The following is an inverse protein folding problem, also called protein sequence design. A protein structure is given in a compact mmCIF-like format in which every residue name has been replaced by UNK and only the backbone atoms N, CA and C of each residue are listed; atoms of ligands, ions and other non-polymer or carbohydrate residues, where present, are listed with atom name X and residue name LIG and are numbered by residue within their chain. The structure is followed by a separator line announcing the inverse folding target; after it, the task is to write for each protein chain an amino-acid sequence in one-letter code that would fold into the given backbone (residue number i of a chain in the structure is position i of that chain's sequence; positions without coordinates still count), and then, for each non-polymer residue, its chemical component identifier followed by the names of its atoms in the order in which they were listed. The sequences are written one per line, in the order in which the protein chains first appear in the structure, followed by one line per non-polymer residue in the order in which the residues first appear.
data_IF_215542104521
#
_entry.id   IF_215542104521
#
_cell.length_a   1.000
_cell.length_b   1.000
_cell.length_c   1.000
_cell.angle_alpha   90.00
_cell.angle_beta   90.00
_cell.angle_gamma   90.00
#
_symmetry.space_group_name_H-M   'P 1'
#
loop_
_entity.id
_entity.type
_entity.pdbx_description
1 polymer ?
#
# COMPACT_ATOMS: atom_id res chain seq x y z
N UNK A 1 25.11 -6.59 -39.62
CA UNK A 1 24.78 -5.56 -38.77
C UNK A 1 23.77 -6.07 -37.60
N UNK A 2 23.95 -6.66 -36.44
CA UNK A 2 23.43 -7.60 -35.57
C UNK A 2 21.88 -6.76 -35.87
N UNK A 3 20.68 -7.47 -35.39
CA UNK A 3 19.29 -6.99 -35.46
C UNK A 3 19.81 -5.86 -33.91
N UNK A 4 20.25 -6.40 -33.11
CA UNK A 4 20.05 -5.30 -32.08
C UNK A 4 20.96 -3.47 -32.74
N UNK A 5 21.89 -4.04 -33.40
CA UNK A 5 22.51 -2.39 -33.77
C UNK A 5 21.73 -1.78 -34.92
N UNK A 6 20.76 -2.77 -35.50
CA UNK A 6 19.86 -2.22 -36.63
C UNK A 6 18.88 -1.80 -36.18
N UNK A 7 17.79 -1.99 -34.77
CA UNK A 7 17.24 -1.62 -34.27
C UNK A 7 17.38 -0.27 -33.63
N UNK A 8 19.02 -0.05 -32.88
CA UNK A 8 19.36 1.34 -32.31
C UNK A 8 19.68 1.95 -33.32
N UNK A 9 20.24 1.87 -34.49
CA UNK A 9 20.23 2.78 -35.75
C UNK A 9 18.87 3.57 -36.20
N UNK A 10 17.82 2.62 -35.95
CA UNK A 10 16.34 2.76 -36.72
C UNK A 10 15.72 4.02 -35.37
N UNK A 11 16.49 3.59 -34.61
CA UNK A 11 14.99 4.51 -33.48
C UNK A 11 16.59 5.78 -33.23
N UNK A 12 17.63 6.17 -33.43
CA UNK A 12 18.24 7.35 -33.58
C UNK A 12 18.06 7.98 -34.95
N UNK A 13 17.83 7.32 -35.83
CA UNK A 13 17.24 7.92 -37.20
C UNK A 13 16.32 8.43 -37.40
N UNK A 14 14.83 8.00 -36.05
CA UNK A 14 13.30 8.24 -36.10
C UNK A 14 13.01 9.51 -36.05
N UNK A 15 12.64 10.87 -36.27
CA UNK A 15 12.26 11.88 -35.31
C UNK A 15 11.31 11.70 -34.74
N UNK A 16 10.07 10.93 -34.71
CA UNK A 16 8.15 10.34 -34.42
C UNK A 16 8.81 9.40 -33.37
N UNK A 17 8.24 10.40 -31.96
CA UNK A 17 8.63 9.23 -30.45
C UNK A 17 7.64 8.30 -30.79
N UNK A 18 6.29 8.23 -31.47
CA UNK A 18 5.26 7.28 -31.88
C UNK A 18 6.04 6.11 -31.73
N UNK A 19 6.96 6.08 -33.45
CA UNK A 19 8.06 5.17 -34.03
C UNK A 19 8.76 4.82 -32.72
N UNK A 20 9.61 5.90 -32.27
CA UNK A 20 10.62 5.49 -31.48
C UNK A 20 10.23 4.41 -30.46
N UNK A 21 9.16 5.04 -30.14
CA UNK A 21 8.42 4.09 -28.80
C UNK A 21 8.00 2.68 -29.24
N UNK A 22 7.81 2.09 -30.35
CA UNK A 22 7.16 1.13 -30.55
C UNK A 22 8.69 0.11 -31.09
N UNK A 23 9.48 0.84 -31.84
CA UNK A 23 11.29 0.28 -31.95
C UNK A 23 11.84 0.03 -30.50
N UNK A 24 11.81 0.83 -29.60
CA UNK A 24 12.37 0.71 -28.17
C UNK A 24 11.62 -0.44 -27.69
N UNK A 25 10.03 -0.57 -27.40
CA UNK A 25 9.46 -1.69 -26.75
C UNK A 25 9.79 -3.08 -27.73
N UNK A 26 10.12 -2.93 -29.23
CA UNK A 26 10.53 -4.55 -29.54
C UNK A 26 11.52 -4.55 -29.48
N UNK A 27 12.32 -3.60 -29.15
CA UNK A 27 14.51 -3.95 -28.38
C UNK A 27 14.24 -4.70 -27.28
N UNK A 28 13.46 -3.76 -26.35
CA UNK A 28 13.14 -4.13 -24.81
C UNK A 28 12.49 -5.82 -25.00
N UNK A 29 11.74 -6.12 -25.30
CA UNK A 29 10.74 -7.42 -25.70
C UNK A 29 11.45 -8.04 -25.58
N UNK A 30 12.54 -8.34 -26.98
CA UNK A 30 13.79 -9.15 -27.23
C UNK A 30 14.71 -9.66 -26.69
N UNK A 31 14.98 -8.36 -25.42
CA UNK A 31 16.06 -8.51 -24.42
C UNK A 31 15.38 -9.07 -22.74
N UNK A 32 13.88 -8.75 -22.93
CA UNK A 32 13.41 -9.62 -21.57
C UNK A 32 13.22 -11.27 -21.89
N UNK A 33 12.79 -11.37 -23.47
CA UNK A 33 12.67 -12.72 -23.84
C UNK A 33 13.80 -13.43 -24.07
N UNK A 34 15.19 -12.96 -23.69
CA UNK A 34 16.19 -13.80 -24.10
C UNK A 34 16.61 -14.15 -25.27
N UNK A 35 15.41 -13.40 -26.43
CA UNK A 35 15.64 -13.38 -27.91
C UNK A 35 17.35 -12.72 -28.36
N UNK A 36 17.28 -11.64 -27.94
CA UNK A 36 18.54 -10.80 -27.95
C UNK A 36 19.34 -10.95 -27.06
N UNK A 37 20.82 -11.00 -26.54
CA UNK A 37 21.74 -11.26 -25.38
C UNK A 37 22.51 -9.79 -25.42
N UNK A 38 22.57 -9.26 -24.35
CA UNK A 38 23.34 -7.76 -24.51
C UNK A 38 24.62 -8.63 -24.08
N UNK A 39 25.16 -8.99 -24.78
CA UNK A 39 26.90 -8.91 -24.42
C UNK A 39 27.87 -7.20 -24.22
N UNK A 40 28.93 -7.53 -23.31
CA UNK A 40 29.60 -6.60 -23.25
C UNK A 40 29.63 -5.19 -24.24
N UNK A 41 30.02 -5.31 -25.21
CA UNK A 41 30.03 -4.73 -26.30
C UNK A 41 28.76 -4.37 -26.81
N UNK A 42 27.53 -4.69 -26.57
CA UNK A 42 26.35 -4.24 -27.09
C UNK A 42 25.70 -3.73 -26.14
N UNK A 43 26.03 -4.01 -24.48
CA UNK A 43 25.80 -3.32 -23.24
C UNK A 43 26.29 -1.96 -23.52
N UNK A 44 27.40 -1.39 -23.73
CA UNK A 44 28.49 -0.36 -23.84
C UNK A 44 27.30 0.74 -25.00
N UNK A 45 27.46 -0.25 -26.14
CA UNK A 45 26.52 0.54 -27.16
C UNK A 45 24.56 1.32 -26.71
N UNK A 46 24.68 0.20 -26.01
CA UNK A 46 23.07 0.74 -25.47
C UNK A 46 23.10 1.43 -24.40
N UNK A 47 23.98 1.42 -23.36
CA UNK A 47 23.96 2.40 -22.68
C UNK A 47 24.35 4.03 -23.44
N UNK A 48 25.08 3.97 -23.87
CA UNK A 48 25.33 5.29 -24.65
C UNK A 48 24.09 5.73 -25.72
N UNK A 49 23.70 4.64 -26.22
CA UNK A 49 22.19 5.09 -27.11
C UNK A 49 21.24 5.85 -25.87
N UNK A 50 21.36 5.08 -24.57
CA UNK A 50 20.35 5.36 -23.45
C UNK A 50 20.60 6.80 -23.11
N UNK A 51 21.83 7.29 -23.23
CA UNK A 51 21.99 8.49 -22.19
C UNK A 51 21.78 9.92 -23.25
N UNK A 52 21.84 9.56 -24.38
CA UNK A 52 21.70 10.38 -25.93
C UNK A 52 20.37 10.54 -26.01
N UNK A 53 19.31 9.47 -25.58
CA UNK A 53 18.03 9.91 -25.38
C UNK A 53 17.38 10.56 -24.30
N UNK A 54 18.47 10.10 -23.03
CA UNK A 54 18.11 11.57 -21.84
C UNK A 54 17.95 12.09 -21.98
N UNK A 55 19.35 12.78 -22.48
CA UNK A 55 20.09 14.18 -22.51
C UNK A 55 18.58 15.06 -23.33
N UNK A 56 18.30 14.20 -24.66
CA UNK A 56 17.48 14.92 -25.11
C UNK A 56 15.42 14.85 -24.89
N UNK A 57 15.25 14.17 -23.78
CA UNK A 57 14.32 14.10 -23.19
C UNK A 57 14.40 15.01 -21.97
N UNK A 58 15.61 15.09 -21.39
CA UNK A 58 15.72 16.47 -20.33
C UNK A 58 15.59 17.42 -20.82
N UNK A 59 15.89 17.67 -22.20
CA UNK A 59 15.81 18.95 -22.93
C UNK A 59 14.46 18.90 -23.76
N UNK A 60 13.41 18.75 -23.65
CA UNK A 60 12.37 18.52 -24.37
C UNK A 60 10.96 18.63 -23.62
N UNK A 61 10.99 17.87 -22.57
CA UNK A 61 9.95 17.53 -21.73
C UNK A 61 9.34 19.22 -20.83
N UNK A 62 10.37 19.52 -20.57
CA UNK A 62 10.13 21.44 -20.43
C UNK A 62 9.55 22.19 -20.86
N UNK A 63 10.07 21.74 -22.46
CA UNK A 63 9.18 22.62 -23.58
C UNK A 63 7.93 22.03 -24.00
N UNK A 64 7.17 21.36 -23.68
CA UNK A 64 6.17 20.76 -23.94
C UNK A 64 4.97 21.00 -22.75
N UNK A 65 4.36 22.12 -23.30
CA UNK A 65 3.15 22.31 -22.72
C UNK A 65 1.78 21.16 -22.37
N UNK A 66 2.04 20.64 -21.50
CA UNK A 66 0.85 19.56 -21.01
C UNK A 66 1.71 18.33 -21.58
N UNK A 67 2.55 18.11 -21.72
CA UNK A 67 3.67 17.01 -21.97
C UNK A 67 2.52 15.26 -21.14
N UNK A 68 2.33 15.33 -20.23
CA UNK A 68 1.83 14.33 -19.54
C UNK A 68 0.26 14.03 -20.39
N UNK A 69 -0.46 14.65 -21.10
CA UNK A 69 -1.63 14.47 -21.87
C UNK A 69 -1.42 14.38 -23.50
N UNK A 70 0.34 14.10 -23.94
CA UNK A 70 0.58 13.86 -24.98
C UNK A 70 0.71 11.98 -25.13
N UNK A 71 0.09 11.39 -25.22
CA UNK A 71 0.17 9.93 -25.32
C UNK A 71 1.31 8.87 -25.89
N UNK A 72 1.98 9.55 -27.04
CA UNK A 72 3.19 9.33 -27.85
C UNK A 72 4.70 9.45 -27.07
N UNK A 73 4.30 10.36 -25.99
CA UNK A 73 5.68 10.90 -25.20
C UNK A 73 5.17 9.81 -24.09
N UNK A 74 4.04 9.85 -23.48
CA UNK A 74 3.98 8.88 -22.15
C UNK A 74 4.31 7.28 -22.63
N UNK A 75 4.06 7.08 -23.67
CA UNK A 75 4.35 5.65 -23.82
C UNK A 75 5.73 5.49 -24.41
N UNK A 76 6.32 6.35 -25.18
CA UNK A 76 8.54 6.56 -25.07
C UNK A 76 9.02 6.47 -23.58
N UNK A 77 7.92 7.88 -22.90
CA UNK A 77 8.63 7.72 -21.30
C UNK A 77 8.75 6.09 -21.05
N UNK A 78 7.45 5.57 -20.87
CA UNK A 78 7.37 4.07 -20.28
C UNK A 78 8.36 3.56 -20.35
N UNK A 79 8.76 3.02 -21.57
CA UNK A 79 9.81 2.04 -22.49
C UNK A 79 11.32 3.13 -22.29
N UNK A 80 11.35 3.88 -22.15
CA UNK A 80 12.78 4.74 -21.55
C UNK A 80 13.46 3.73 -19.60
N UNK A 81 11.93 3.92 -19.57
CA UNK A 81 12.06 3.89 -18.00
C UNK A 81 12.84 2.05 -17.66
N UNK A 82 12.21 1.49 -18.85
CA UNK A 82 12.07 -0.04 -18.74
C UNK A 82 13.63 -0.33 -19.63
N UNK A 83 14.27 0.62 -19.81
CA UNK A 83 15.80 0.58 -21.04
C UNK A 83 16.81 1.07 -19.76
N UNK A 84 16.37 2.09 -19.00
CA UNK A 84 17.14 2.59 -17.90
C UNK A 84 17.22 1.31 -17.03
N UNK A 85 15.92 0.42 -16.58
CA UNK A 85 16.14 -0.48 -15.81
C UNK A 85 17.09 -1.60 -16.11
N UNK A 86 16.50 -2.49 -17.93
CA UNK A 86 17.85 -2.64 -17.82
C UNK A 86 19.37 -2.65 -18.34
N UNK A 87 19.85 -1.25 -18.28
CA UNK A 87 21.01 -0.71 -17.97
C UNK A 87 21.48 -0.84 -16.99
N UNK A 88 20.79 -0.46 -15.56
CA UNK A 88 21.22 -0.75 -14.53
C UNK A 88 20.93 -1.97 -13.89
N UNK A 89 20.54 -3.31 -14.40
CA UNK A 89 20.95 -4.04 -14.44
C UNK A 89 22.01 -5.49 -14.99
N UNK A 90 22.53 -4.50 -15.82
CA UNK A 90 23.63 -4.87 -16.63
C UNK A 90 24.59 -4.30 -17.08
N UNK A 91 24.71 -3.05 -15.93
CA UNK A 91 26.17 -2.38 -16.30
C UNK A 91 26.95 -2.45 -14.66
N UNK A 92 27.70 -3.25 -14.88
CA UNK A 92 28.78 -3.48 -13.57
C UNK A 92 29.16 -1.65 -12.96
N UNK A 93 29.17 -0.68 -13.30
CA UNK A 93 29.49 0.18 -13.51
C UNK A 93 28.89 1.48 -14.25
N UNK A 94 28.13 2.00 -13.69
CA UNK A 94 27.45 3.35 -14.23
C UNK A 94 28.83 4.28 -13.64
N UNK A 95 29.22 5.35 -14.96
CA UNK A 95 29.62 6.84 -14.05
C UNK A 95 28.62 7.53 -13.21
N UNK A 96 29.56 8.50 -12.30
CA UNK A 96 28.60 9.44 -11.51
C UNK A 96 28.05 10.18 -12.60
N UNK A 97 28.36 10.71 -13.91
CA UNK A 97 27.68 11.63 -14.53
C UNK A 97 26.45 10.77 -15.07
N UNK A 98 26.36 9.66 -15.60
CA UNK A 98 25.19 8.96 -16.19
C UNK A 98 24.35 8.78 -15.00
N UNK A 99 25.06 8.49 -14.15
CA UNK A 99 23.82 8.32 -12.16
C UNK A 99 22.80 9.74 -12.72
N UNK A 100 23.64 10.61 -12.52
CA UNK A 100 23.35 12.44 -12.78
C UNK A 100 22.53 12.49 -13.34
N UNK A 101 22.46 12.09 -14.71
CA UNK A 101 21.79 12.66 -16.25
C UNK A 101 20.43 11.57 -15.59
N UNK A 102 20.41 10.39 -14.80
CA UNK A 102 19.29 9.45 -15.40
C UNK A 102 18.25 10.32 -14.21
N UNK A 103 19.01 10.87 -12.76
CA UNK A 103 18.26 11.29 -11.58
C UNK A 103 17.60 12.65 -11.68
N UNK A 104 18.27 13.33 -12.69
CA UNK A 104 17.54 14.48 -13.21
C UNK A 104 16.42 14.48 -14.16
N UNK A 105 16.95 13.18 -15.49
CA UNK A 105 15.59 12.77 -16.15
C UNK A 105 14.55 12.22 -15.46
N UNK A 106 14.11 11.60 -13.93
CA UNK A 106 13.31 10.76 -12.97
C UNK A 106 13.27 12.45 -12.58
N UNK A 107 13.58 13.30 -12.39
CA UNK A 107 13.30 14.07 -11.63
C UNK A 107 11.70 14.48 -12.78
N UNK A 108 11.67 14.70 -13.48
CA UNK A 108 11.20 15.35 -14.88
C UNK A 108 10.31 14.32 -15.05
N UNK A 109 10.14 13.35 -15.19
CA UNK A 109 9.47 12.16 -15.27
C UNK A 109 8.60 12.12 -14.24
N UNK A 110 7.34 10.93 -14.51
CA UNK A 110 6.10 10.88 -13.35
C UNK A 110 6.55 9.43 -12.70
N UNK A 111 7.35 10.23 -11.60
CA UNK A 111 7.74 8.78 -10.64
C UNK A 111 7.55 8.08 -10.09
N UNK A 112 6.19 8.58 -10.04
CA UNK A 112 5.14 7.81 -9.14
C UNK A 112 5.09 6.25 -9.79
N UNK A 113 4.60 6.46 -11.14
CA UNK A 113 4.38 5.38 -11.83
C UNK A 113 5.49 4.24 -12.04
N UNK A 114 7.03 5.17 -12.36
CA UNK A 114 8.24 4.68 -12.42
C UNK A 114 8.37 3.48 -10.94
N UNK A 115 7.79 4.33 -10.08
CA UNK A 115 8.45 3.61 -8.65
C UNK A 115 7.42 1.98 -8.38
N UNK A 116 6.42 2.47 -9.29
CA UNK A 116 4.66 1.31 -9.21
C UNK A 116 5.59 0.00 -10.39
N UNK A 117 5.92 0.60 -11.55
CA UNK A 117 6.09 -0.39 -12.40
C UNK A 117 7.55 -1.31 -12.41
N UNK A 118 8.39 -0.34 -11.25
CA UNK A 118 9.63 -1.00 -11.12
C UNK A 118 9.36 -2.29 -9.50
N UNK A 119 8.60 -1.88 -8.80
CA UNK A 119 8.04 -2.65 -7.73
C UNK A 119 7.33 -3.96 -8.47
N UNK A 120 6.75 -3.80 -8.98
CA UNK A 120 5.75 -4.76 -10.42
C UNK A 120 6.63 -5.73 -10.99
N UNK A 121 7.51 -5.06 -11.52
CA UNK A 121 8.61 -6.13 -12.21
C UNK A 121 9.37 -6.82 -11.17
N UNK A 122 9.80 -5.93 -10.29
CA UNK A 122 10.85 -6.71 -9.20
C UNK A 122 10.32 -7.60 -8.52
N UNK A 123 8.97 -7.85 -8.23
CA UNK A 123 7.93 -9.13 -7.38
C UNK A 123 8.02 -9.73 -8.02
N UNK A 124 6.69 -9.65 -9.14
CA UNK A 124 6.47 -10.67 -10.48
C UNK A 124 7.45 -11.02 -10.83
N UNK A 125 8.50 -10.77 -11.50
CA UNK A 125 9.56 -11.16 -12.35
C UNK A 125 10.73 -12.15 -11.74
N UNK A 126 10.36 -12.13 -10.36
CA UNK A 126 11.58 -12.74 -9.51
C UNK A 126 12.83 -12.60 -9.49
N UNK A 127 12.99 -11.46 -10.03
CA UNK A 127 14.69 -11.15 -10.34
C UNK A 127 15.37 -10.46 -9.18
N UNK A 128 15.45 -10.75 -7.93
CA UNK A 128 15.79 -10.36 -6.67
C UNK A 128 17.35 -10.11 -6.87
N UNK A 129 18.11 -9.58 -7.41
CA UNK A 129 19.31 -9.03 -7.47
C UNK A 129 19.74 -7.85 -6.64
N UNK A 130 20.81 -7.72 -5.08
CA UNK A 130 20.55 -7.06 -4.23
C UNK A 130 20.88 -5.31 -5.34
N UNK A 131 21.67 -5.22 -6.40
CA UNK A 131 21.94 -4.18 -7.49
C UNK A 131 20.51 -3.27 -7.46
N UNK A 132 19.12 -4.10 -8.15
CA UNK A 132 18.32 -3.87 -8.53
C UNK A 132 17.28 -3.34 -7.21
N UNK A 133 17.51 -4.29 -6.36
CA UNK A 133 16.91 -3.73 -4.69
C UNK A 133 17.62 -2.23 -4.31
N UNK A 134 19.17 -2.23 -4.32
CA UNK A 134 19.54 -0.93 -4.10
C UNK A 134 19.08 -0.06 -4.71
N UNK A 135 18.51 0.06 -6.35
CA UNK A 135 18.47 0.95 -7.51
C UNK A 135 16.86 1.40 -6.95
N UNK A 136 16.05 0.20 -6.76
CA UNK A 136 14.33 0.81 -6.12
C UNK A 136 14.72 1.58 -4.73
N UNK A 137 15.90 1.34 -4.10
CA UNK A 137 15.56 2.29 -2.87
C UNK A 137 16.18 3.72 -2.96
N UNK A 138 16.90 3.63 -3.74
CA UNK A 138 17.53 4.95 -4.13
C UNK A 138 16.74 6.34 -4.73
N UNK A 139 15.82 5.36 -6.08
CA UNK A 139 14.81 5.90 -6.56
C UNK A 139 13.79 6.34 -5.64
N UNK A 140 13.08 5.79 -4.68
CA UNK A 140 12.52 5.94 -3.27
C UNK A 140 13.13 7.40 -2.35
N UNK A 141 14.53 6.99 -2.48
CA UNK A 141 14.88 7.83 -1.61
C UNK A 141 14.84 9.67 -2.14
N UNK A 142 15.35 9.71 -3.42
CA UNK A 142 14.74 10.66 -4.45
C UNK A 142 13.20 11.48 -4.57
N UNK A 143 12.36 10.70 -4.47
CA UNK A 143 10.63 10.95 -4.42
C UNK A 143 10.56 12.39 -3.07
N UNK A 144 10.38 13.44 -4.11
CA UNK A 144 10.40 14.51 -2.86
C UNK A 144 9.23 14.68 -2.17
N UNK A 145 8.18 13.93 -2.58
CA UNK A 145 6.89 14.02 -1.73
C UNK A 145 6.80 12.33 -1.12
N UNK A 146 6.05 12.92 -0.04
CA UNK A 146 6.19 11.87 1.39
C UNK A 146 5.25 10.71 0.30
N UNK A 147 4.33 11.16 0.06
CA UNK A 147 2.79 10.04 -0.81
C UNK A 147 3.88 9.46 -1.83
N UNK A 148 4.43 9.66 -2.75
CA UNK A 148 5.59 8.67 -3.63
C UNK A 148 6.00 7.71 -2.69
N UNK A 149 7.17 7.95 -1.85
CA UNK A 149 7.84 6.84 -0.90
C UNK A 149 6.65 5.67 -0.11
N UNK A 150 5.44 5.94 -0.08
CA UNK A 150 4.49 5.28 0.65
C UNK A 150 3.75 4.52 -0.56
N UNK A 151 4.36 4.26 -1.54
CA UNK A 151 4.25 3.37 -2.97
C UNK A 151 5.21 2.04 -2.89
N UNK A 152 6.42 2.13 -2.22
CA UNK A 152 7.32 1.20 -1.83
C UNK A 152 6.58 0.66 -0.75
N UNK A 153 6.07 1.02 0.45
CA UNK A 153 5.24 0.32 1.32
C UNK A 153 4.55 -0.75 0.68
N UNK A 154 3.32 0.12 0.47
CA UNK A 154 2.28 -0.52 -0.13
C UNK A 154 2.83 -1.78 -1.22
N UNK A 155 3.30 -1.80 -2.07
CA UNK A 155 4.20 -2.50 -2.97
C UNK A 155 4.82 -3.79 -2.19
N UNK A 156 5.45 -3.41 -0.94
CA UNK A 156 5.94 -4.34 0.00
C UNK A 156 5.09 -5.44 0.77
N UNK A 157 3.78 -4.57 1.11
CA UNK A 157 2.94 -5.25 1.22
C UNK A 157 2.08 -6.29 0.50
N UNK A 158 1.65 -5.13 -0.54
CA UNK A 158 1.19 -6.63 -1.89
C UNK A 158 2.07 -7.44 -2.08
N UNK A 159 3.18 -7.96 -2.25
CA UNK A 159 4.29 -8.38 -2.40
C UNK A 159 4.79 -9.50 -1.25
N UNK A 160 4.28 -9.64 -0.26
CA UNK A 160 4.86 -10.05 1.54
C UNK A 160 4.89 -11.60 1.43
N UNK A 161 4.61 -12.48 0.97
CA UNK A 161 4.91 -14.06 0.23
C UNK A 161 5.91 -13.80 -0.50
N UNK A 162 6.39 -13.11 -1.22
CA UNK A 162 8.08 -12.49 -2.32
C UNK A 162 8.90 -12.10 -1.65
N UNK A 163 8.59 -10.91 -0.42
CA UNK A 163 9.48 -10.99 0.54
C UNK A 163 10.26 -11.43 0.92
N UNK A 164 9.09 -12.78 1.68
CA UNK A 164 10.04 -14.08 2.53
C UNK A 164 10.79 -14.74 1.84
N UNK A 165 10.63 -14.67 0.52
CA UNK A 165 11.69 -15.29 -0.50
C UNK A 165 12.80 -14.82 -0.77
N UNK A 166 12.95 -13.76 -0.44
CA UNK A 166 14.43 -12.94 -0.51
C UNK A 166 15.97 -13.40 -0.08
N UNK A 167 16.69 -13.33 -0.44
CA UNK A 167 18.20 -13.89 0.15
C UNK A 167 18.28 -12.68 1.42
N UNK A 168 18.65 -13.54 2.18
CA UNK A 168 18.89 -12.71 3.71
C UNK A 168 19.87 -11.48 3.58
N UNK A 169 20.72 -11.29 2.71
CA UNK A 169 21.52 -9.57 2.38
C UNK A 169 20.47 -8.92 1.68
N UNK A 170 20.09 -9.11 0.77
CA UNK A 170 18.69 -8.49 0.06
C UNK A 170 17.23 -7.96 1.15
N UNK A 171 16.85 -9.07 2.21
CA UNK A 171 15.75 -8.30 3.25
C UNK A 171 16.48 -7.45 4.03
N UNK A 172 17.94 -7.39 4.18
CA UNK A 172 18.67 -7.15 5.18
C UNK A 172 18.70 -5.52 5.26
N UNK A 173 18.66 -5.49 3.56
CA UNK A 173 19.04 -3.85 2.83
C UNK A 173 17.28 -3.19 2.85
N UNK A 174 16.46 -4.08 2.50
CA UNK A 174 15.21 -3.22 2.28
C UNK A 174 15.21 -2.81 3.79
N UNK A 175 15.21 -3.61 4.94
CA UNK A 175 15.18 -3.50 5.87
C UNK A 175 15.75 -2.13 6.79
N UNK A 176 16.83 -2.04 6.23
CA UNK A 176 18.16 -0.95 6.89
C UNK A 176 16.85 0.44 6.60
N UNK A 177 16.78 0.40 5.33
CA UNK A 177 16.01 1.38 4.67
C UNK A 177 14.86 1.56 5.38
N UNK A 178 13.98 0.91 5.31
CA UNK A 178 12.27 0.87 6.49
C UNK A 178 13.10 1.38 7.48
N UNK A 179 13.86 0.74 8.41
CA UNK A 179 14.11 1.55 9.36
C UNK A 179 14.60 2.91 10.09
N UNK A 180 15.39 3.30 8.46
CA UNK A 180 15.86 4.38 8.51
C UNK A 180 14.20 5.59 8.46
N UNK A 181 13.59 4.98 7.92
CA UNK A 181 12.40 6.24 7.17
C UNK A 181 11.75 5.86 8.60
N UNK A 182 11.25 4.86 9.41
CA UNK A 182 11.11 4.89 10.05
C UNK A 182 11.21 5.91 11.58
N UNK A 183 12.49 5.93 11.74
CA UNK A 183 12.83 6.81 12.41
C UNK A 183 12.67 8.10 11.73
N UNK A 184 13.03 8.77 10.60
CA UNK A 184 12.60 10.09 10.29
C UNK A 184 10.77 10.15 10.74
N UNK A 185 10.43 9.11 10.62
CA UNK A 185 8.94 9.72 10.21
C UNK A 185 8.74 10.19 11.81
N UNK A 186 9.23 9.02 12.51
CA UNK A 186 9.00 9.18 14.22
C UNK A 186 9.35 10.82 14.69
N UNK A 187 10.49 11.59 14.14
CA UNK A 187 10.71 12.64 14.66
C UNK A 187 10.12 13.52 13.73
N UNK A 188 9.48 13.30 12.72
CA UNK A 188 8.94 14.48 11.92
C UNK A 188 7.41 15.33 12.32
N UNK A 189 7.49 16.47 12.29
CA UNK A 189 6.11 17.06 11.94
C UNK A 189 5.18 15.97 11.39
N UNK A 190 4.33 15.62 12.00
CA UNK A 190 2.84 14.62 11.82
C UNK A 190 1.84 15.40 10.47
N UNK A 191 2.12 15.14 9.79
CA UNK A 191 1.63 15.62 8.40
C UNK A 191 0.38 13.99 7.52
N UNK A 192 -0.84 13.94 6.65
CA UNK A 192 -1.36 12.63 6.77
C UNK A 192 -0.52 12.28 5.91
N UNK A 193 0.16 12.28 5.30
CA UNK A 193 1.17 11.25 4.39
C UNK A 193 2.23 10.62 4.84
N UNK A 194 2.84 11.04 6.06
CA UNK A 194 3.82 10.81 6.83
C UNK A 194 3.38 9.53 7.62
N UNK A 195 1.69 10.10 8.72
CA UNK A 195 0.93 9.07 9.41
C UNK A 195 0.72 7.93 8.24
N UNK A 196 -0.04 8.00 6.96
CA UNK A 196 0.24 6.54 6.06
C UNK A 196 1.21 5.95 5.95
N UNK A 197 2.46 6.76 5.75
CA UNK A 197 3.31 5.83 5.24
C UNK A 197 3.91 5.18 6.85
N UNK A 198 3.71 6.02 7.88
CA UNK A 198 3.79 4.95 9.37
C UNK A 198 3.11 3.66 9.32
N UNK A 199 1.88 4.22 9.15
CA UNK A 199 1.01 2.89 9.11
C UNK A 199 1.10 1.64 8.34
N UNK A 200 1.75 2.06 7.01
CA UNK A 200 2.52 0.86 6.22
C UNK A 200 3.28 0.50 6.46
N UNK A 201 4.70 1.32 7.31
CA UNK A 201 5.75 0.72 7.65
C UNK A 201 5.61 -0.11 8.89
N UNK A 202 4.87 0.26 9.95
CA UNK A 202 4.41 -0.64 11.32
C UNK A 202 4.08 -1.68 10.33
N UNK A 203 2.95 -2.04 9.32
CA UNK A 203 2.61 -3.41 9.32
C UNK A 203 3.79 -4.32 7.99
N UNK A 204 4.38 -3.95 7.63
CA UNK A 204 5.55 -4.45 6.67
C UNK A 204 6.65 -4.82 7.51
N UNK A 205 7.08 -3.84 9.05
CA UNK A 205 8.31 -3.99 9.63
C UNK A 205 7.99 -5.96 10.02
N UNK A 206 7.20 -6.69 9.94
CA UNK A 206 6.56 -7.75 10.71
C UNK A 206 7.43 -8.74 9.81
N UNK A 207 8.18 -8.52 8.84
CA UNK A 207 8.87 -9.52 7.74
C UNK A 207 10.15 -9.19 7.52
N UNK A 208 10.52 -8.45 8.34
CA UNK A 208 12.16 -7.48 8.32
C UNK A 208 12.45 -8.69 9.83
N UNK A 209 13.42 -8.62 10.04
CA UNK A 209 14.47 -8.88 11.58
C UNK A 209 13.81 -7.85 13.13
N UNK A 210 13.42 -8.68 13.40
CA UNK A 210 12.37 -7.50 15.03
C UNK A 210 13.82 -7.10 15.66
N UNK A 211 14.86 -7.31 15.50
CA UNK A 211 15.83 -6.12 16.60
C UNK A 211 16.32 -5.02 16.09
N UNK A 212 15.76 -5.07 14.94
CA UNK A 212 15.92 -3.44 14.22
C UNK A 212 14.48 -2.89 14.48
N UNK A 213 13.56 -2.93 14.73
CA UNK A 213 12.63 -2.24 14.50
C UNK A 213 11.67 -2.67 16.06
N UNK A 214 11.75 -3.11 16.90
CA UNK A 214 11.28 -3.41 18.39
C UNK A 214 11.04 -2.11 18.96
N UNK A 215 12.15 -1.29 19.59
CA UNK A 215 12.14 -0.03 20.18
C UNK A 215 11.48 1.18 19.32
N UNK A 216 11.61 1.10 17.66
CA UNK A 216 10.82 1.75 16.83
C UNK A 216 9.26 1.62 17.19
N UNK A 217 8.64 0.75 17.26
CA UNK A 217 7.37 -0.03 17.27
C UNK A 217 7.19 0.71 18.86
N UNK A 218 7.65 0.28 19.60
CA UNK A 218 7.42 0.66 21.42
C UNK A 218 7.42 2.60 21.12
N UNK A 219 8.15 3.18 20.58
CA UNK A 219 7.87 4.88 19.83
C UNK A 219 6.29 4.97 19.47
N UNK A 220 6.11 4.27 18.60
CA UNK A 220 5.31 4.19 17.53
C UNK A 220 3.49 3.74 18.30
N UNK A 221 3.80 3.05 18.97
CA UNK A 221 2.16 2.77 19.70
C UNK A 221 2.03 3.90 20.93
N UNK A 222 2.82 4.79 21.23
CA UNK A 222 2.68 5.79 21.57
C UNK A 222 2.31 7.16 21.65
N UNK A 223 2.26 7.25 19.63
CA UNK A 223 1.48 7.66 18.94
C UNK A 223 -0.29 7.86 19.27
N UNK A 224 -0.84 9.07 19.23
CA UNK A 224 -2.31 9.38 19.10
C UNK A 224 -2.66 8.55 18.23
N UNK A 225 -2.28 8.71 16.74
CA UNK A 225 -3.16 8.00 15.75
C UNK A 225 -3.32 6.53 15.86
N UNK A 226 -4.75 5.96 16.13
CA UNK A 226 -5.25 4.64 16.04
C UNK A 226 -4.99 3.34 15.28
N UNK A 227 -4.63 4.08 13.90
CA UNK A 227 -4.18 3.21 12.80
C UNK A 227 -2.68 3.21 12.89
N UNK A 228 -2.06 4.07 13.05
CA UNK A 228 -0.63 3.44 13.71
C UNK A 228 -0.19 2.46 15.14
N UNK A 229 -1.43 2.99 16.06
CA UNK A 229 -0.79 2.40 17.08
C UNK A 229 -1.15 0.72 16.97
N UNK A 230 -2.26 0.09 16.42
CA UNK A 230 -2.74 -0.79 15.94
C UNK A 230 -1.77 -1.96 15.00
N UNK A 231 -1.14 -1.49 13.90
CA UNK A 231 -0.28 -2.02 13.29
C UNK A 231 0.65 -2.25 13.96
N UNK A 232 1.61 -1.48 14.80
CA UNK A 232 2.55 -1.14 15.98
C UNK A 232 1.91 -2.29 16.83
N UNK A 233 1.18 -2.50 17.08
CA UNK A 233 0.84 -3.73 18.32
C UNK A 233 0.73 -4.67 17.69
N UNK A 234 0.29 -4.89 16.16
CA UNK A 234 0.08 -6.56 15.76
C UNK A 234 1.34 -6.63 15.25
N UNK A 235 2.20 -6.08 14.87
CA UNK A 235 4.09 -6.42 14.44
C UNK A 235 4.53 -6.99 15.75
N UNK A 236 4.49 -5.58 17.15
CA UNK A 236 5.06 -6.53 18.20
C UNK A 236 4.39 -7.89 19.19
N UNK A 237 3.19 -8.27 18.78
CA UNK A 237 2.78 -9.46 19.01
C UNK A 237 3.17 -10.46 17.97
N UNK A 238 3.26 -9.91 16.35
CA UNK A 238 4.06 -10.82 15.88
C UNK A 238 5.78 -11.29 15.96
N UNK A 239 6.18 -10.45 16.47
CA UNK A 239 7.07 -10.36 16.98
C UNK A 239 7.74 -11.21 18.61
N UNK A 240 6.45 -11.53 18.97
CA UNK A 240 6.49 -12.14 20.27
C UNK A 240 6.35 -11.04 21.64
N UNK A 241 6.79 -9.62 21.70
CA UNK A 241 7.03 -9.02 22.16
C UNK A 241 5.90 -8.42 23.37
N UNK A 242 5.83 -7.85 24.31
CA UNK A 242 5.14 -7.07 25.22
C UNK A 242 4.87 -5.86 24.93
N UNK A 243 3.41 -6.03 24.69
CA UNK A 243 2.59 -4.81 24.48
C UNK A 243 1.59 -3.85 25.98
N UNK A 244 1.94 -2.90 25.82
CA UNK A 244 1.73 -2.22 27.45
C UNK A 244 -0.01 -2.30 27.54
N UNK A 245 -0.57 -3.02 28.71
CA UNK A 245 -2.20 -3.58 28.57
C UNK A 245 -2.86 -1.96 28.31
N UNK A 246 -2.12 -0.47 28.82
CA UNK A 246 -2.99 0.51 28.71
C UNK A 246 -3.00 1.10 26.90
N UNK A 247 -1.80 0.02 26.32
CA UNK A 247 -2.46 0.42 24.91
C UNK A 247 -3.37 -0.17 24.05
N UNK A 248 -3.36 -1.86 24.84
CA UNK A 248 -4.85 -2.52 24.50
C UNK A 248 -5.80 -1.91 25.19
N UNK A 249 -6.06 -1.82 26.43
CA UNK A 249 -7.57 -0.76 26.60
C UNK A 249 -7.84 0.30 26.49
N UNK A 250 -6.48 1.21 25.34
CA UNK A 250 -6.81 2.44 24.68
C UNK A 250 -7.58 1.58 23.16
N UNK A 251 -6.80 0.94 21.81
CA UNK A 251 -7.64 0.43 21.65
C UNK A 251 -9.12 -0.16 21.46
N UNK A 252 -9.15 -1.38 22.63
CA UNK A 252 -10.23 -1.65 22.87
C UNK A 252 -11.39 -0.72 23.37
N UNK A 253 -11.52 0.28 23.72
CA UNK A 253 -12.26 1.27 23.75
C UNK A 253 -12.36 2.23 22.70
N UNK A 254 -11.85 2.26 21.76
CA UNK A 254 -12.12 2.84 20.60
C UNK A 254 -12.88 1.49 19.42
N UNK A 255 -14.07 2.14 19.26
CA UNK A 255 -14.80 1.33 18.25
C UNK A 255 -14.78 0.84 17.27
N UNK A 256 -14.14 1.91 16.24
CA UNK A 256 -13.16 1.35 15.03
C UNK A 256 -12.11 -0.20 15.53
N UNK A 257 -11.73 -0.13 16.06
CA UNK A 257 -10.59 -1.19 16.31
C UNK A 257 -10.68 -2.16 17.37
N UNK A 258 -11.94 -2.09 18.44
CA UNK A 258 -11.95 -3.31 19.34
C UNK A 258 -12.43 -4.54 18.81
N UNK A 259 -13.07 -5.00 17.86
CA UNK A 259 -13.39 -6.21 17.69
C UNK A 259 -11.84 -6.67 16.67
N UNK A 260 -11.33 -5.96 15.94
CA UNK A 260 -9.53 -6.22 15.34
C UNK A 260 -8.87 -6.53 16.43
N UNK A 261 -8.86 -5.65 17.48
CA UNK A 261 -7.61 -5.92 18.53
C UNK A 261 -8.25 -7.16 19.36
N UNK A 262 -9.25 -7.22 19.79
CA UNK A 262 -9.53 -8.49 20.16
C UNK A 262 -9.35 -9.72 19.36
N UNK A 263 -9.67 -9.59 18.23
CA UNK A 263 -9.04 -10.71 17.18
C UNK A 263 -7.56 -11.25 16.98
N UNK A 264 -7.27 -9.39 16.83
CA UNK A 264 -5.51 -9.80 16.73
C UNK A 264 -4.83 -10.70 18.30
N UNK A 265 -5.46 -10.03 19.41
CA UNK A 265 -5.26 -10.93 20.81
C UNK A 265 -5.14 -12.63 20.97
N UNK A 266 -6.59 -13.19 19.89
CA UNK A 266 -7.04 -14.33 20.16
C UNK A 266 -6.53 -14.86 19.05
N UNK A 267 -5.85 -14.65 18.34
CA UNK A 267 -4.75 -14.97 17.31
C UNK A 267 -3.57 -15.53 17.84
N UNK A 268 -3.13 -14.32 18.79
CA UNK A 268 -1.93 -14.50 19.51
C UNK A 268 -2.15 -15.25 20.86
N UNK A 269 -2.90 -15.60 21.60
CA UNK A 269 -3.54 -16.48 22.59
C UNK A 269 -3.13 -15.30 23.92
N UNK A 270 -3.60 -14.03 23.40
CA UNK A 270 -3.69 -12.91 25.14
C UNK A 270 -4.65 -12.46 25.09
N UNK A 271 -6.02 -13.37 24.61
CA UNK A 271 -6.99 -12.97 25.05
C UNK A 271 -7.32 -12.09 26.60
N UNK A 272 -7.03 -12.15 27.68
CA UNK A 272 -6.58 -11.63 28.45
C UNK A 272 -5.97 -10.21 28.70
N UNK A 273 -5.64 -10.02 27.70
CA UNK A 273 -5.00 -8.25 28.00
C UNK A 273 -6.25 -7.50 27.79
N UNK A 274 -7.41 -8.27 27.10
CA UNK A 274 -8.24 -7.74 26.32
C UNK A 274 -8.92 -7.10 27.67
N UNK A 275 -9.89 -5.71 27.79
CA UNK A 275 -10.86 -5.32 29.15
C UNK A 275 -11.84 -6.31 29.27
N UNK A 276 -12.15 -7.17 30.02
CA UNK A 276 -13.02 -8.38 30.42
C UNK A 276 -14.33 -7.61 30.02
N UNK A 277 -14.99 -6.32 30.57
CA UNK A 277 -15.83 -5.48 30.78
C UNK A 277 -16.17 -5.37 28.81
N UNK A 278 -15.30 -4.89 28.07
CA UNK A 278 -15.75 -4.76 26.78
C UNK A 278 -15.66 -6.08 26.05
N UNK A 279 -15.45 -7.54 26.28
CA UNK A 279 -15.13 -8.65 25.71
C UNK A 279 -16.58 -9.12 25.83
N UNK A 280 -17.72 -8.52 25.19
CA UNK A 280 -18.70 -8.77 25.04
C UNK A 280 -18.78 -9.15 23.85
N UNK A 281 -19.67 -10.16 23.49
CA UNK A 281 -20.24 -10.50 22.15
C UNK A 281 -20.82 -8.79 21.58
N UNK A 282 -21.58 -8.67 21.99
CA UNK A 282 -22.86 -7.15 21.54
C UNK A 282 -21.86 -6.12 21.28
N UNK A 283 -21.03 -6.17 22.19
CA UNK A 283 -19.94 -4.56 22.01
C UNK A 283 -18.84 -5.08 20.78
N UNK A 284 -18.57 -6.30 21.02
CA UNK A 284 -17.71 -6.79 19.86
C UNK A 284 -18.19 -6.36 18.19
N UNK A 285 -19.79 -6.87 17.96
CA UNK A 285 -20.42 -6.74 16.89
C UNK A 285 -20.59 -5.52 16.29
N UNK A 286 -20.43 -4.43 17.74
CA UNK A 286 -20.55 -2.88 17.42
C UNK A 286 -19.81 -2.12 16.51
N UNK A 287 -18.50 -2.89 17.11
CA UNK A 287 -17.44 -2.48 16.73
C UNK A 287 -16.75 -2.87 15.37
N UNK A 288 -17.19 -4.21 14.72
CA UNK A 288 -17.11 -4.60 13.83
C UNK A 288 -18.22 -3.91 12.57
N UNK A 289 -19.74 -3.77 13.43
CA UNK A 289 -20.19 -2.86 12.68
C UNK A 289 -19.79 -1.17 12.36
N UNK A 290 -19.16 -0.64 13.16
CA UNK A 290 -18.81 0.61 13.00
C UNK A 290 -17.57 0.78 12.32
N UNK A 291 -16.47 -0.05 12.41
CA UNK A 291 -15.75 -0.56 11.40
C UNK A 291 -15.87 0.12 10.03
N UNK A 292 -17.25 -1.31 9.64
CA UNK A 292 -17.60 -1.44 8.22
C UNK A 292 -17.81 0.02 7.97
N UNK A 293 -18.87 0.59 8.49
CA UNK A 293 -19.52 1.91 8.24
C UNK A 293 -18.67 3.21 8.42
N UNK A 294 -17.52 3.36 8.88
CA UNK A 294 -16.25 4.06 8.90
C UNK A 294 -15.78 4.12 7.25
N UNK A 295 -15.89 3.12 6.86
CA UNK A 295 -15.15 2.80 5.56
C UNK A 295 -15.40 4.25 4.68
N UNK A 296 -14.85 4.34 4.03
CA UNK A 296 -15.53 5.61 2.79
C UNK A 296 -16.62 5.29 1.37
N UNK A 297 -16.49 3.77 1.41
CA UNK A 297 -17.43 3.39 0.20
C UNK A 297 -18.83 3.20 1.55
N UNK A 298 -19.00 3.56 2.29
CA UNK A 298 -20.61 3.70 3.33
C UNK A 298 -20.45 5.16 3.78
N UNK A 299 -20.52 5.21 4.97
CA UNK A 299 -20.16 6.61 5.82
C UNK A 299 -19.58 7.14 6.14
N UNK A 300 -18.06 6.88 5.53
CA UNK A 300 -16.94 7.38 5.56
C UNK A 300 -16.18 7.89 6.73
N UNK A 301 -17.21 7.68 7.91
CA UNK A 301 -17.08 8.12 9.20
C UNK A 301 -17.53 7.12 10.31
N UNK A 302 -17.28 7.08 11.55
CA UNK A 302 -18.18 6.36 12.31
C UNK A 302 -19.67 7.37 12.81
N UNK A 303 -20.59 6.32 13.07
CA UNK A 303 -21.83 6.59 12.99
C UNK A 303 -22.39 7.43 14.33
N UNK A 304 -23.07 9.08 13.71
CA UNK A 304 -22.93 9.57 14.85
C UNK A 304 -23.74 9.03 16.42
N UNK A 305 -24.49 8.26 16.08
CA UNK A 305 -25.46 7.23 17.05
C UNK A 305 -25.31 5.70 16.83
N UNK A 306 -25.36 4.71 17.72
CA UNK A 306 -25.24 3.49 17.04
C UNK A 306 -26.03 2.75 18.45
N UNK A 307 -27.21 1.99 18.65
CA UNK A 307 -27.79 1.35 19.63
C UNK A 307 -28.05 -0.76 19.33
N UNK A 308 -27.83 -0.82 20.23
CA UNK A 308 -27.86 -2.81 19.81
C UNK A 308 -29.33 -2.40 20.29
N UNK A 309 -30.08 -3.31 19.33
CA UNK A 309 -32.04 -3.69 19.57
C UNK A 309 -32.16 -5.15 19.27
N UNK A 310 -30.74 -6.21 19.29
CA UNK A 310 -31.32 -7.36 19.59
C UNK A 310 -30.09 -8.62 19.20
N UNK A 311 -30.56 -9.23 19.07
CA UNK A 311 -29.74 -10.84 18.21
C UNK A 311 -31.00 -11.58 17.93
N UNK A 312 -30.82 -12.41 16.52
CA UNK A 312 -31.37 -13.67 16.47
C UNK A 312 -29.87 -14.61 15.63
N UNK A 313 -30.73 -15.44 15.89
CA UNK A 313 -29.96 -17.11 16.00
C UNK A 313 -30.34 -17.72 14.68
N UNK A 314 -29.57 -18.49 13.82
CA UNK A 314 -30.01 -18.86 12.82
C UNK A 314 -28.69 -20.24 12.24
N UNK A 315 -28.18 -19.99 11.06
CA UNK A 315 -27.16 -20.45 10.99
C UNK A 315 -25.56 -20.02 11.60
N UNK A 316 -25.79 -18.22 11.95
CA UNK A 316 -24.77 -17.91 13.02
C UNK A 316 -25.18 -17.07 13.89
N UNK A 317 -25.00 -16.24 14.42
CA UNK A 317 -25.55 -15.36 15.45
C UNK A 317 -25.48 -13.92 15.19
N UNK A 318 -26.55 -13.44 14.60
CA UNK A 318 -26.66 -11.94 14.04
C UNK A 318 -27.40 -10.65 15.29
N UNK A 319 -26.07 -9.50 15.51
CA UNK A 319 -26.61 -8.60 16.19
C UNK A 319 -26.30 -7.36 15.19
N UNK A 320 -27.94 -6.99 15.91
CA UNK A 320 -28.92 -6.01 15.15
C UNK A 320 -28.77 -4.68 16.03
N UNK A 321 -28.67 -3.71 15.29
CA UNK A 321 -28.40 -2.75 15.70
C UNK A 321 -29.06 -1.63 15.00
N UNK A 322 -29.40 -0.20 15.42
CA UNK A 322 -29.76 1.06 14.79
C UNK A 322 -29.02 1.63 14.62
N UNK A 323 -28.67 2.41 13.86
CA UNK A 323 -27.47 3.58 13.55
C UNK A 323 -28.37 4.69 12.94
N UNK A 324 -27.45 6.01 13.07
CA UNK A 324 -27.74 7.38 12.38
C UNK A 324 -26.61 7.92 12.23
N UNK A 325 -26.64 8.76 11.06
CA UNK A 325 -25.49 9.86 10.61
C UNK A 325 -26.02 10.83 9.92
N UNK A 326 -24.84 11.86 9.81
CA UNK A 326 -24.92 13.52 9.04
C UNK A 326 -24.11 12.94 7.93
N UNK A 327 -23.20 12.37 7.57
CA UNK A 327 -22.65 11.90 6.80
C UNK A 327 -23.17 12.43 5.36
N UNK A 328 -22.04 13.18 4.43
CA UNK A 328 -22.40 13.59 3.12
C UNK A 328 -22.61 12.22 1.82
N UNK A 329 -21.80 11.15 2.55
CA UNK A 329 -22.25 9.93 1.64
C UNK A 329 -24.02 9.11 1.97
N UNK A 330 -24.67 9.91 2.90
CA UNK A 330 -25.81 9.56 2.77
C UNK A 330 -26.68 10.40 1.98
N UNK A 331 -27.88 10.33 1.26
CA UNK A 331 -29.03 10.78 0.60
C UNK A 331 -29.70 12.04 1.51
N UNK A 332 -29.74 13.06 0.79
CA UNK A 332 -30.27 13.75 2.05
C UNK A 332 -31.73 13.67 2.96
N UNK A 333 -32.86 12.45 2.44
CA UNK A 333 -33.46 11.91 3.05
C UNK A 333 -33.21 10.57 4.00
N UNK A 334 -32.11 9.93 3.66
CA UNK A 334 -31.63 9.32 4.75
C UNK A 334 -30.64 9.74 5.93
N UNK A 335 -30.24 11.24 5.81
CA UNK A 335 -29.61 11.80 6.32
C UNK A 335 -29.85 11.95 8.12
N UNK A 336 -29.26 11.78 9.05
CA UNK A 336 -29.58 12.23 10.50
C UNK A 336 -31.02 11.28 10.74
N UNK A 337 -31.57 10.22 10.04
CA UNK A 337 -32.67 9.14 10.20
C UNK A 337 -31.92 8.13 10.43
N UNK A 338 -32.86 7.50 11.68
CA UNK A 338 -32.67 5.88 11.95
C UNK A 338 -32.15 4.68 10.88
N UNK A 339 -31.27 4.42 10.55
CA UNK A 339 -30.92 2.97 9.95
C UNK A 339 -30.70 1.73 10.46
N UNK A 340 -31.05 0.63 10.08
CA UNK A 340 -30.69 -0.50 10.31
C UNK A 340 -29.01 -1.26 10.24
N UNK A 341 -28.51 -1.86 10.77
CA UNK A 341 -27.39 -2.53 10.37
C UNK A 341 -27.59 -3.96 11.20
N UNK A 342 -26.49 -5.00 11.05
CA UNK A 342 -26.21 -6.04 11.58
C UNK A 342 -24.75 -6.36 11.55
N UNK A 343 -24.35 -6.82 12.03
CA UNK A 343 -22.93 -7.97 12.32
C UNK A 343 -23.08 -9.56 12.65
N UNK A 344 -22.80 -10.23 11.77
CA UNK A 344 -22.61 -11.89 11.74
C UNK A 344 -21.72 -12.50 12.33
N UNK A 345 -21.95 -13.39 13.73
CA UNK A 345 -21.13 -13.86 14.43
C UNK A 345 -21.09 -15.60 13.76
N UNK A 346 -19.96 -15.83 13.49
CA UNK A 346 -19.35 -17.85 12.82
C UNK A 346 -18.61 -17.70 13.60
N UNK A 347 -18.77 -18.54 14.77
CA UNK A 347 -17.40 -19.31 15.09
C UNK A 347 -16.58 -18.37 16.44
N UNK A 348 -17.11 -17.54 16.31
CA UNK A 348 -16.94 -16.26 17.24
C UNK A 348 -15.57 -15.60 16.50
N UNK A 349 -16.16 -15.17 15.53
CA UNK A 349 -15.27 -14.14 14.50
C UNK A 349 -16.31 -13.60 14.04
N UNK A 350 -16.31 -12.50 14.47
CA UNK A 350 -17.18 -11.20 13.28
C UNK A 350 -16.38 -10.38 11.99
N UNK A 351 -17.06 -11.07 10.87
CA UNK A 351 -16.93 -10.97 9.68
C UNK A 351 -17.43 -10.85 8.31
N UNK A 352 -18.99 -10.78 8.94
CA UNK A 352 -19.86 -10.62 7.54
C UNK A 352 -21.00 -10.05 8.38
N UNK A 353 -21.12 -9.32 7.89
CA UNK A 353 -22.50 -8.24 7.71
C UNK A 353 -23.26 -7.73 6.65
N UNK A 354 -24.34 -7.73 6.85
CA UNK A 354 -25.05 -6.84 5.91
C UNK A 354 -26.17 -5.50 6.32
N UNK A 355 -25.74 -4.50 5.47
CA UNK A 355 -26.71 -3.36 5.33
C UNK A 355 -27.85 -3.34 5.11
N UNK A 356 -29.04 -2.97 6.14
CA UNK A 356 -30.34 -2.43 6.12
C UNK A 356 -30.71 -1.14 5.98
N UNK A 357 -30.77 -0.76 5.24
CA UNK A 357 -31.40 1.11 5.17
C UNK A 357 -32.86 0.59 4.59
N UNK A 358 -33.81 0.40 5.82
CA UNK A 358 -35.25 1.21 5.88
C UNK A 358 -35.44 2.07 6.32
N UNK A 359 -36.04 3.30 6.29
CA UNK A 359 -36.01 4.27 6.09
C UNK A 359 -37.56 4.53 7.00
N UNK A 360 -38.38 3.29 7.56
CA UNK A 360 -39.25 3.24 8.43
C UNK A 360 -39.17 2.88 10.03
N UNK A 361 -39.33 4.00 10.74
CA UNK A 361 -39.31 3.72 11.68
C UNK A 361 -40.55 2.83 12.58
N UNK A 362 -39.54 2.10 12.96
CA UNK A 362 -39.77 0.65 13.43
C UNK A 362 -39.41 0.49 14.74
N UNK A 363 -40.27 -0.10 15.35
CA UNK A 363 -39.63 -0.15 17.03
C UNK A 363 -39.42 -1.12 17.07
N UNK A 364 -37.90 -1.67 18.05
CA UNK A 364 -37.55 -2.15 18.34
C UNK A 364 -37.55 -3.77 18.19
N UNK A 365 -38.47 -3.96 18.96
CA UNK A 365 -39.12 -5.51 18.75
C UNK A 365 -39.62 -6.00 17.37
N UNK A 366 -40.25 -4.80 16.70
CA UNK A 366 -41.08 -5.41 15.33
C UNK A 366 -39.78 -5.62 14.70
N UNK A 367 -38.63 -4.43 14.45
CA UNK A 367 -37.49 -4.79 13.29
C UNK A 367 -36.83 -5.88 13.57
N UNK A 368 -35.82 -6.57 14.67
CA UNK A 368 -35.93 -7.76 15.13
C UNK A 368 -36.91 -9.02 14.71
N UNK A 369 -38.37 -8.96 14.73
CA UNK A 369 -39.21 -9.64 14.56
C UNK A 369 -39.13 -9.81 12.55
N UNK A 370 -39.05 -8.35 11.93
CA UNK A 370 -38.96 -8.08 10.94
C UNK A 370 -37.47 -9.34 9.78
N UNK A 371 -36.68 -8.48 10.16
CA UNK A 371 -35.20 -8.86 10.49
C UNK A 371 -35.63 -10.41 9.95
N UNK A 372 -35.84 -11.15 11.27
CA UNK A 372 -35.52 -12.39 11.40
C UNK A 372 -37.00 -12.99 10.52
N UNK A 373 -37.65 -12.45 9.93
CA UNK A 373 -38.19 -13.44 9.00
C UNK A 373 -38.34 -13.15 6.85
N UNK A 374 -37.74 -12.01 6.91
CA UNK A 374 -37.79 -11.59 6.00
C UNK A 374 -36.31 -11.17 5.09
N UNK A 375 -35.19 -11.00 6.00
CA UNK A 375 -33.55 -10.71 5.72
C UNK A 375 -33.28 -12.20 5.80
N UNK A 376 -33.16 -12.41 6.95
CA UNK A 376 -32.15 -13.94 7.35
C UNK A 376 -32.93 -15.10 7.28
#
# INVERSE_FOLDING_TARGET
MSLFKQTLTLIRETDKYSEKSKLLSFLLHNLTHRKLVLTPENKAEFSSFLFEEIECLIRLIPTIENYKEKDFLFEYEYHMQNAIMICYRSAEELSDEQRSSIDTLLEIMNKERFLENMIDEIFTKKKYDAETIRYMLAMTNLAKEEYHKGKLYQGLLHYQRSILKLPEETRDLIGAHIQSEMNRYLEAPMTLDIENNLELICDVCRYFRKDRFVELLHKAICLGNMHIRFYAVATLLTFSCDVPASVIASLANDMEYANLTYGLLKRYRKEKLFPAELSTPEYLAQSDLVRWLSHPSELGQAPDDIEYIGKVKKRGTYYIFRYRSDSENLDEETRGQWLIGWSESKGGTFSNFDLYSNYKQITNDKTVKYIKKNLL
#
